data_IF_824900074789
#
_entry.id   IF_824900074789
#
_cell.length_a   1.000
_cell.length_b   1.000
_cell.length_c   1.000
_cell.angle_alpha   90.00
_cell.angle_beta   90.00
_cell.angle_gamma   90.00
#
_symmetry.space_group_name_H-M   'P 1'
#
loop_
_entity.id
_entity.type
_entity.pdbx_description
1 polymer ?
#
# COMPACT_ATOMS: atom_id res chain seq x y z
N UNK A 1 -7.54 14.99 -34.43
CA UNK A 1 -7.25 13.86 -34.54
C UNK A 1 -7.48 14.01 -33.05
N UNK A 2 -8.22 12.85 -32.45
CA UNK A 2 -8.31 12.88 -30.93
C UNK A 2 -7.34 11.78 -30.57
N UNK A 3 -6.28 12.74 -29.92
CA UNK A 3 -5.23 12.00 -28.95
C UNK A 3 -6.14 10.90 -27.98
N UNK A 4 -5.79 9.59 -28.31
CA UNK A 4 -6.33 9.18 -27.08
C UNK A 4 -6.33 9.32 -25.60
N UNK A 5 -6.89 9.17 -24.75
CA UNK A 5 -6.52 9.40 -23.66
C UNK A 5 -5.31 8.74 -22.50
N UNK A 6 -4.12 8.92 -21.78
CA UNK A 6 -3.56 7.51 -21.17
C UNK A 6 -4.48 6.91 -20.43
N UNK A 7 -3.90 5.50 -21.02
CA UNK A 7 -4.31 4.64 -20.11
C UNK A 7 -4.13 4.03 -18.67
N UNK A 8 -4.54 4.81 -17.60
CA UNK A 8 -4.46 5.10 -16.86
C UNK A 8 -3.66 3.81 -15.47
N UNK A 9 -4.22 2.76 -15.99
CA UNK A 9 -4.00 1.58 -15.45
C UNK A 9 -1.84 1.64 -15.91
N UNK A 10 -1.86 1.74 -17.16
CA UNK A 10 -0.27 1.44 -17.48
C UNK A 10 0.25 3.15 -16.43
N UNK A 11 -0.18 3.93 -16.58
CA UNK A 11 0.32 5.31 -15.55
C UNK A 11 0.71 4.60 -14.37
N UNK A 12 -0.26 3.65 -13.57
CA UNK A 12 -0.10 3.37 -12.37
C UNK A 12 0.86 2.41 -12.54
N UNK A 13 0.68 1.26 -13.53
CA UNK A 13 2.00 0.16 -13.30
C UNK A 13 3.69 1.06 -13.39
N UNK A 14 3.63 1.86 -14.50
CA UNK A 14 4.90 2.64 -14.15
C UNK A 14 5.25 3.40 -13.15
N UNK A 15 4.04 3.62 -12.29
CA UNK A 15 4.26 4.97 -11.20
C UNK A 15 4.95 3.75 -10.33
N UNK A 16 4.44 2.57 -10.08
CA UNK A 16 4.58 1.25 -8.80
C UNK A 16 5.82 0.55 -9.07
N UNK A 17 6.17 0.44 -10.10
CA UNK A 17 7.24 -0.24 -10.61
C UNK A 17 8.64 0.71 -10.49
N UNK A 18 7.92 2.15 -10.37
CA UNK A 18 9.41 2.90 -10.31
C UNK A 18 9.66 3.13 -8.34
N UNK A 19 8.75 3.04 -7.65
CA UNK A 19 8.72 2.97 -6.43
C UNK A 19 9.11 1.47 -5.54
N UNK A 20 8.82 0.36 -6.63
CA UNK A 20 8.83 -1.02 -6.02
C UNK A 20 10.57 -1.83 -6.88
N UNK A 21 10.57 -1.24 -7.51
CA UNK A 21 11.10 -2.44 -8.59
C UNK A 21 12.59 -1.38 -9.16
N UNK A 22 12.45 -0.28 -9.74
CA UNK A 22 13.82 0.73 -10.01
C UNK A 22 14.22 0.89 -8.88
N UNK A 23 13.19 1.24 -7.95
CA UNK A 23 13.41 2.10 -6.76
C UNK A 23 14.27 3.50 -6.69
N UNK A 24 13.43 3.99 -7.59
CA UNK A 24 13.81 5.31 -8.02
C UNK A 24 13.09 6.66 -8.12
N UNK A 25 12.83 7.48 -6.68
CA UNK A 25 12.82 8.42 -6.39
C UNK A 25 12.52 9.86 -7.35
N UNK A 26 13.35 9.91 -8.18
CA UNK A 26 13.45 11.03 -8.86
C UNK A 26 12.38 10.26 -10.52
N UNK A 27 12.73 9.07 -10.90
CA UNK A 27 11.61 8.56 -11.95
C UNK A 27 9.94 8.34 -11.14
N UNK A 28 10.08 7.95 -9.53
CA UNK A 28 8.59 7.96 -9.42
C UNK A 28 7.91 9.77 -9.34
N UNK A 29 8.55 10.53 -9.03
CA UNK A 29 8.67 12.07 -8.85
C UNK A 29 7.95 12.77 -9.97
N UNK A 30 8.63 12.34 -10.83
CA UNK A 30 8.46 12.52 -12.35
C UNK A 30 7.02 12.50 -13.01
N UNK A 31 6.65 11.51 -12.87
CA UNK A 31 5.19 10.88 -12.88
C UNK A 31 4.06 11.16 -12.44
N UNK A 32 4.24 12.20 -11.41
CA UNK A 32 3.29 13.06 -10.30
C UNK A 32 3.37 14.25 -10.91
N UNK A 33 2.06 14.85 -10.65
CA UNK A 33 1.98 16.20 -10.62
C UNK A 33 2.61 17.40 -10.21
N UNK A 34 2.41 18.24 -9.93
CA UNK A 34 3.46 19.68 -9.50
C UNK A 34 2.82 20.33 -7.98
N UNK A 35 1.65 19.23 -7.73
CA UNK A 35 1.08 19.75 -6.14
C UNK A 35 0.19 18.30 -5.41
N UNK A 36 1.08 16.96 -5.49
CA UNK A 36 0.81 15.68 -5.48
C UNK A 36 0.40 15.80 -3.86
N UNK A 37 -0.21 14.71 -2.78
CA UNK A 37 -0.31 14.28 -1.99
C UNK A 37 -0.33 12.85 -1.93
N UNK A 38 0.36 12.05 -0.47
CA UNK A 38 0.33 10.87 -0.19
C UNK A 38 0.13 10.68 0.58
N UNK A 39 -1.19 9.57 1.46
CA UNK A 39 -1.49 9.36 2.70
C UNK A 39 -1.37 7.99 2.89
N UNK A 40 -0.79 7.43 3.47
CA UNK A 40 -0.46 5.69 3.97
C UNK A 40 -1.32 6.18 5.50
N UNK A 41 -2.89 5.59 5.45
CA UNK A 41 -3.94 6.09 6.10
C UNK A 41 -4.00 5.81 7.26
N UNK A 42 -3.78 4.43 7.57
CA UNK A 42 -3.83 4.44 8.87
C UNK A 42 -2.64 4.56 9.95
N UNK A 43 -1.37 5.08 9.59
CA UNK A 43 -0.35 5.91 9.85
C UNK A 43 0.42 7.06 9.92
N UNK A 44 -0.89 7.77 8.78
CA UNK A 44 -0.76 9.52 8.12
C UNK A 44 0.45 9.59 7.76
N UNK A 45 1.29 8.21 7.29
CA UNK A 45 2.56 8.50 7.00
C UNK A 45 2.68 9.12 5.72
N UNK A 46 3.23 9.94 5.07
CA UNK A 46 2.87 10.86 3.35
C UNK A 46 4.04 12.00 3.94
N UNK A 47 3.18 12.94 2.32
CA UNK A 47 3.45 14.50 2.00
C UNK A 47 2.55 15.02 1.22
N UNK A 48 2.55 16.41 1.28
CA UNK A 48 1.15 17.60 0.39
C UNK A 48 2.37 17.94 -0.44
N UNK A 49 2.34 18.42 -1.54
CA UNK A 49 3.15 19.29 -2.55
C UNK A 49 4.47 18.27 -2.71
N UNK A 50 5.03 18.27 -3.55
CA UNK A 50 6.42 17.69 -4.69
C UNK A 50 7.33 17.88 -3.76
N UNK A 51 7.94 18.99 -3.01
CA UNK A 51 8.87 18.80 -1.75
C UNK A 51 8.68 17.82 -0.82
N UNK A 52 7.55 17.56 -0.43
CA UNK A 52 7.50 16.61 0.58
C UNK A 52 7.31 15.17 0.91
N UNK A 53 6.67 15.01 -0.20
CA UNK A 53 6.06 13.64 -1.50
C UNK A 53 7.64 12.76 -1.42
N UNK A 54 8.67 14.16 -1.94
CA UNK A 54 10.03 13.30 -2.47
C UNK A 54 10.90 13.29 -1.29
N UNK A 55 10.61 14.29 -0.23
CA UNK A 55 11.53 13.88 1.12
C UNK A 55 10.18 12.39 1.58
N UNK A 56 9.53 12.59 1.91
CA UNK A 56 8.63 11.51 2.03
C UNK A 56 9.15 9.96 1.46
N UNK A 57 9.30 9.75 0.11
CA UNK A 57 9.87 8.71 -0.56
C UNK A 57 10.91 8.27 -0.51
N UNK A 58 11.85 9.67 -0.47
CA UNK A 58 13.97 9.18 -0.44
C UNK A 58 13.95 8.54 1.02
N UNK A 59 13.02 8.98 1.77
CA UNK A 59 13.60 8.48 3.94
C UNK A 59 12.35 7.68 4.30
N UNK A 60 11.47 7.09 3.78
CA UNK A 60 10.69 6.56 4.89
C UNK A 60 9.83 5.29 4.08
N UNK A 61 9.98 5.61 2.24
CA UNK A 61 9.11 4.34 1.62
C UNK A 61 10.11 3.90 0.63
N UNK A 62 10.63 4.52 -0.45
CA UNK A 62 11.38 3.75 -1.49
C UNK A 62 12.34 3.04 -0.68
N UNK A 63 12.73 1.72 -1.08
CA UNK A 63 14.11 0.92 -0.61
C UNK A 63 13.89 0.69 1.07
N UNK A 64 12.57 0.98 1.83
CA UNK A 64 12.38 0.63 3.05
C UNK A 64 11.21 -0.54 2.84
N UNK A 65 11.53 -1.62 2.04
CA UNK A 65 10.82 -2.54 1.88
C UNK A 65 11.83 -3.85 1.91
N UNK A 66 11.20 -4.94 2.70
CA UNK A 66 12.05 -6.69 3.05
C UNK A 66 12.22 -6.99 1.06
N UNK A 67 13.13 -7.89 0.94
CA UNK A 67 13.82 -7.89 -0.53
C UNK A 67 12.57 -9.33 -0.70
N UNK A 68 11.81 -9.87 -0.01
CA UNK A 68 10.99 -10.80 -0.10
C UNK A 68 9.53 -10.40 -0.27
N UNK A 69 9.40 -9.26 -0.40
CA UNK A 69 8.33 -8.48 -0.49
C UNK A 69 7.38 -8.75 -1.64
N UNK A 70 6.29 -9.71 -1.69
CA UNK A 70 5.19 -9.96 -3.02
C UNK A 70 4.05 -9.04 -3.26
N UNK A 71 3.36 -9.00 -3.69
CA UNK A 71 1.92 -8.03 -3.80
C UNK A 71 1.45 -9.27 -5.28
N UNK A 72 0.21 -9.71 -4.70
CA UNK A 72 -1.30 -10.23 -5.38
C UNK A 72 -2.30 -9.33 -5.45
N UNK A 73 -2.23 -9.09 -6.78
CA UNK A 73 -3.81 -8.56 -7.47
C UNK A 73 -5.08 -9.11 -7.30
N UNK A 74 -5.79 -8.37 -6.78
CA UNK A 74 -7.10 -9.54 -6.71
C UNK A 74 -7.85 -8.43 -7.00
N UNK A 75 -8.01 -6.83 -7.46
CA UNK A 75 -9.14 -6.25 -8.42
C UNK A 75 -8.44 -5.21 -8.55
N UNK A 76 -9.49 -4.85 -9.90
CA UNK A 76 -8.91 -3.26 -10.17
C UNK A 76 -9.72 -2.71 -10.69
N UNK A 77 -10.01 -1.03 -10.39
CA UNK A 77 -11.40 -0.79 -10.89
C UNK A 77 -10.59 0.88 -11.83
N UNK A 78 -10.87 0.99 -12.99
CA UNK A 78 -10.28 1.92 -13.67
C UNK A 78 -11.27 3.22 -14.05
N UNK A 79 -11.52 4.26 -13.47
CA UNK A 79 -12.23 5.34 -13.68
C UNK A 79 -11.91 6.50 -14.58
N UNK A 80 -12.44 7.52 -14.73
CA UNK A 80 -12.08 8.47 -15.84
C UNK A 80 -10.77 9.35 -15.56
N UNK A 81 -10.63 9.59 -13.92
CA UNK A 81 -9.80 10.25 -13.34
C UNK A 81 -8.67 9.86 -11.86
N UNK A 82 -9.20 8.07 -11.96
CA UNK A 82 -8.59 7.21 -10.85
C UNK A 82 -8.82 5.72 -11.17
N UNK A 83 -7.81 5.17 -10.80
CA UNK A 83 -7.68 3.48 -10.17
C UNK A 83 -7.74 3.22 -8.63
N UNK A 84 -8.43 2.20 -8.36
CA UNK A 84 -8.50 1.92 -7.25
C UNK A 84 -8.13 0.35 -7.67
N UNK A 85 -6.67 0.13 -6.81
CA UNK A 85 -6.31 -1.17 -6.97
C UNK A 85 -6.44 -2.06 -5.27
N UNK A 86 -7.03 -2.90 -5.46
CA UNK A 86 -7.41 -3.66 -4.20
C UNK A 86 -5.84 -5.24 -4.57
N UNK A 87 -5.36 -5.22 -3.63
CA UNK A 87 -4.24 -6.38 -3.54
C UNK A 87 -4.05 -7.00 -2.38
N UNK A 88 -3.51 -8.31 -2.13
CA UNK A 88 -2.43 -8.64 -0.98
C UNK A 88 -1.18 -8.43 -0.96
N UNK A 89 -0.52 -7.71 -0.12
CA UNK A 89 1.27 -7.47 0.18
C UNK A 89 1.56 -8.63 1.07
N UNK A 90 2.45 -9.42 1.05
CA UNK A 90 3.43 -10.79 1.98
C UNK A 90 4.71 -10.06 1.84
N UNK A 91 5.31 -9.77 3.35
CA UNK A 91 6.66 -9.72 3.90
C UNK A 91 7.09 -10.49 4.77
N UNK A 92 7.97 -10.42 4.93
CA UNK A 92 8.92 -11.14 6.50
C UNK A 92 9.32 -9.41 7.14
N UNK A 93 9.27 -8.82 7.90
CA UNK A 93 9.45 -7.92 8.90
C UNK A 93 10.79 -7.98 9.45
N UNK A 94 11.75 -7.74 8.60
CA UNK A 94 13.32 -8.63 8.99
C UNK A 94 14.09 -6.65 9.17
N UNK A 95 13.32 -5.68 8.24
CA UNK A 95 13.52 -4.21 7.82
C UNK A 95 13.15 -3.12 8.97
N UNK A 96 13.25 -2.59 9.29
CA UNK A 96 12.60 -0.89 9.58
C UNK A 96 11.32 -0.69 8.82
N UNK A 97 10.45 -0.65 8.90
CA UNK A 97 9.28 -0.09 7.35
C UNK A 97 8.50 1.42 8.29
N UNK A 98 9.08 2.55 8.18
CA UNK A 98 8.75 3.60 8.91
C UNK A 98 7.11 3.89 8.27
N UNK A 99 6.79 3.52 7.31
CA UNK A 99 5.71 3.95 6.82
C UNK A 99 4.22 2.86 7.32
N UNK A 100 4.65 1.63 7.48
CA UNK A 100 3.83 0.88 8.34
C UNK A 100 4.29 0.52 9.25
N UNK A 101 5.34 0.79 10.18
CA UNK A 101 5.27 0.33 11.09
C UNK A 101 6.41 1.58 11.84
N UNK A 102 5.83 2.50 12.04
CA UNK A 102 6.90 3.82 12.44
C UNK A 102 7.01 3.31 14.08
N UNK A 103 8.36 3.29 13.77
CA UNK A 103 9.09 3.12 15.48
C UNK A 103 8.96 1.27 15.92
N UNK A 104 8.50 0.50 15.59
CA UNK A 104 8.56 -1.21 15.66
C UNK A 104 10.17 -1.57 15.13
N UNK A 105 10.77 -1.94 15.63
CA UNK A 105 11.85 -2.49 15.15
C UNK A 105 11.39 -4.24 14.61
N UNK A 106 12.57 -4.67 13.47
CA UNK A 106 12.40 -6.14 12.91
C UNK A 106 11.70 -7.28 14.03
N UNK A 107 10.67 -7.62 13.73
CA UNK A 107 10.01 -8.90 14.64
C UNK A 107 10.56 -10.04 13.72
N UNK A 108 11.04 -10.24 12.39
CA UNK A 108 11.11 -11.78 11.98
C UNK A 108 9.94 -11.97 11.53
N UNK A 109 8.72 -11.64 11.40
CA UNK A 109 7.44 -12.39 11.16
C UNK A 109 6.79 -12.17 10.18
N UNK A 110 6.64 -12.98 9.26
CA UNK A 110 5.52 -13.10 8.04
C UNK A 110 4.50 -12.45 8.04
N UNK A 111 4.07 -11.41 7.22
CA UNK A 111 3.18 -10.68 7.11
C UNK A 111 2.24 -11.05 6.06
N UNK A 112 1.25 -10.98 5.96
CA UNK A 112 0.19 -11.11 4.84
C UNK A 112 -1.12 -10.63 5.07
N UNK A 113 -1.17 -9.63 4.47
CA UNK A 113 -1.96 -7.78 4.37
C UNK A 113 -3.17 -7.48 3.41
N UNK A 114 -4.37 -7.66 3.54
CA UNK A 114 -4.63 -6.96 1.92
C UNK A 114 -5.11 -5.51 2.13
N UNK A 115 -4.48 -4.71 1.24
CA UNK A 115 -4.54 -3.55 1.20
C UNK A 115 -5.54 -2.65 0.33
N UNK A 116 -5.67 -1.41 0.02
CA UNK A 116 -6.39 -1.01 -1.63
C UNK A 116 -5.50 0.52 -1.88
N UNK A 117 -5.15 0.49 -3.02
CA UNK A 117 -4.72 1.86 -3.38
C UNK A 117 -5.55 2.46 -3.75
N UNK A 118 -6.17 4.24 -3.68
CA UNK A 118 -6.92 4.66 -4.71
C UNK A 118 -5.75 5.96 -4.77
N UNK A 119 -5.54 5.67 -6.75
CA UNK A 119 -4.80 6.69 -6.71
C UNK A 119 -5.51 7.64 -7.70
N UNK A 120 -5.22 9.11 -7.71
CA UNK A 120 -6.01 10.23 -8.48
C UNK A 120 -4.83 10.48 -9.56
N UNK A 121 -5.69 11.26 -10.51
CA UNK A 121 -4.68 11.77 -11.62
C UNK A 121 -5.32 12.40 -12.29
N UNK A 122 -4.37 13.56 -12.95
CA UNK A 122 -4.29 15.32 -13.38
C UNK A 122 -4.60 14.69 -14.85
N UNK A 123 -4.92 14.00 -15.94
CA UNK A 123 -4.78 13.91 -17.24
C UNK A 123 -3.54 12.28 -16.49
N UNK A 124 -2.22 12.36 -17.64
CA UNK A 124 -1.11 11.34 -17.25
C UNK A 124 -0.75 11.44 -15.86
N UNK A 125 -0.80 12.46 -14.70
CA UNK A 125 0.10 12.93 -13.97
C UNK A 125 -0.87 12.24 -12.77
N UNK A 126 0.03 11.55 -11.88
CA UNK A 126 -0.75 11.38 -10.61
C UNK A 126 -0.59 11.93 -9.56
N UNK A 127 -1.86 12.43 -9.11
CA UNK A 127 -2.27 13.52 -8.26
C UNK A 127 -2.10 13.23 -7.07
N UNK A 128 -2.81 12.01 -6.36
CA UNK A 128 -2.74 11.75 -5.38
C UNK A 128 -2.68 10.04 -5.03
N UNK A 129 -2.03 9.65 -3.93
CA UNK A 129 -2.43 8.71 -3.28
C UNK A 129 -3.04 8.49 -1.83
N UNK A 130 -4.25 7.42 -1.51
CA UNK A 130 -4.18 7.07 -0.12
C UNK A 130 -4.65 5.54 -0.31
N UNK A 131 -3.47 5.26 0.98
CA UNK A 131 -3.24 4.13 0.81
C UNK A 131 -4.11 3.28 1.80
N UNK A 132 -5.10 2.07 2.13
CA UNK A 132 -5.82 1.56 3.23
C UNK A 132 -5.21 0.37 3.26
N UNK A 133 -5.14 0.39 4.87
CA UNK A 133 -5.28 -1.61 5.21
C UNK A 133 -5.52 -1.54 6.78
N UNK A 134 -5.87 -2.74 7.45
CA UNK A 134 -6.05 -2.55 9.01
C UNK A 134 -4.68 -2.61 9.73
N UNK A 135 -4.38 -1.50 10.00
CA UNK A 135 -3.15 -1.73 11.15
C UNK A 135 -3.32 -2.62 11.96
N UNK A 136 -4.57 -2.61 13.06
CA UNK A 136 -4.44 -3.82 14.03
C UNK A 136 -4.18 -5.02 13.68
N UNK A 137 -4.55 -5.61 12.04
CA UNK A 137 -4.03 -6.52 11.80
C UNK A 137 -2.33 -6.92 11.59
N UNK A 138 -2.27 -5.99 11.16
CA UNK A 138 -0.50 -5.44 10.90
C UNK A 138 0.27 -5.84 12.44
N UNK A 139 -0.25 -5.37 13.17
CA UNK A 139 0.33 -5.33 14.70
C UNK A 139 0.39 -6.50 15.28
N UNK A 140 -1.11 -7.28 15.28
CA UNK A 140 -1.21 -8.02 15.96
C UNK A 140 -0.01 -9.36 15.22
N UNK A 141 -0.20 -9.17 13.63
CA UNK A 141 0.89 -10.35 13.02
C UNK A 141 2.23 -10.03 13.50
N UNK A 142 3.13 -8.23 13.37
CA UNK A 142 4.21 -8.43 14.08
C UNK A 142 4.34 -8.81 15.27
N UNK A 143 3.20 -8.73 16.44
CA UNK A 143 3.57 -9.32 17.46
C UNK A 143 3.62 -8.48 18.65
N UNK A 144 3.20 -7.34 17.97
CA UNK A 144 2.94 -5.98 19.40
C UNK A 144 1.74 -5.67 19.94
N UNK A 145 0.41 -6.37 19.15
CA UNK A 145 -0.82 -6.02 19.65
C UNK A 145 -1.07 -7.50 20.24
N UNK A 146 -1.67 -7.10 21.26
CA UNK A 146 -2.53 -8.91 21.72
C UNK A 146 -3.89 -9.08 21.20
N UNK A 147 -4.27 -10.15 20.32
CA UNK A 147 -5.90 -10.15 20.09
C UNK A 147 -6.43 -10.75 20.96
N UNK A 148 -6.50 -11.25 22.12
CA UNK A 148 -7.15 -12.02 22.86
C UNK A 148 -8.43 -11.43 22.89
N UNK A 149 -8.63 -10.17 22.98
CA UNK A 149 -9.94 -9.30 23.96
C UNK A 149 -10.33 -8.45 22.44
N UNK A 150 -9.38 -8.66 21.69
CA UNK A 150 -9.76 -7.74 20.72
C UNK A 150 -10.54 -8.44 19.31
N UNK A 151 -11.51 -7.62 18.46
CA UNK A 151 -12.20 -8.26 17.04
C UNK A 151 -11.26 -7.93 15.98
N UNK A 152 -10.00 -8.47 16.07
CA UNK A 152 -8.72 -8.83 15.27
C UNK A 152 -8.65 -10.35 14.65
N UNK A 153 -8.63 -10.23 13.17
CA UNK A 153 -7.93 -11.60 12.67
C UNK A 153 -7.17 -11.73 12.06
N UNK A 154 -6.06 -10.90 11.58
CA UNK A 154 -4.44 -10.75 11.22
C UNK A 154 -4.65 -11.44 10.40
N UNK A 155 -3.73 -12.08 9.55
CA UNK A 155 -3.47 -12.65 8.40
C UNK A 155 -4.65 -13.16 7.57
N UNK A 156 -5.71 -13.76 8.82
CA UNK A 156 -6.97 -14.24 8.25
C UNK A 156 -7.74 -13.55 7.30
N UNK A 157 -7.63 -12.18 7.36
CA UNK A 157 -8.17 -11.24 6.60
C UNK A 157 -7.78 -11.01 5.20
N UNK A 158 -6.66 -11.57 4.91
CA UNK A 158 -5.85 -11.60 3.26
C UNK A 158 -6.61 -12.84 2.83
N UNK A 159 -6.19 -14.48 3.68
CA UNK A 159 -6.89 -15.07 3.31
C UNK A 159 -8.30 -15.37 2.71
N UNK A 160 -9.07 -14.71 3.92
CA UNK A 160 -10.45 -14.51 3.06
C UNK A 160 -10.72 -13.72 1.96
N UNK A 161 -9.55 -12.56 1.49
CA UNK A 161 -10.08 -12.02 0.26
C UNK A 161 -9.87 -13.04 -0.62
N UNK A 162 -8.86 -13.56 -0.79
CA UNK A 162 -7.91 -14.98 -1.50
C UNK A 162 -8.87 -15.79 -1.89
N UNK A 163 -9.66 -16.36 -0.64
CA UNK A 163 -10.50 -17.12 -0.82
C UNK A 163 -12.14 -17.38 0.13
N UNK A 164 -13.27 -17.07 -1.20
CA UNK A 164 -14.60 -16.45 -0.49
C UNK A 164 -15.37 -17.73 0.41
N UNK A 165 -15.14 -18.93 -0.02
CA UNK A 165 -15.23 -20.26 0.77
C UNK A 165 -14.58 -20.67 2.19
N UNK A 166 -13.74 -19.30 2.69
CA UNK A 166 -13.00 -19.65 4.25
C UNK A 166 -14.41 -19.75 4.92
N UNK A 167 -14.43 -19.70 6.27
CA UNK A 167 -15.50 -19.86 7.44
C UNK A 167 -16.01 -18.23 7.63
N UNK A 168 -16.87 -18.25 7.25
CA UNK A 168 -17.18 -16.61 7.64
C UNK A 168 -17.45 -16.03 9.40
N UNK A 169 -17.87 -15.37 10.06
CA UNK A 169 -18.67 -15.34 11.43
C UNK A 169 -17.86 -15.69 12.82
N UNK A 170 -16.78 -15.92 12.27
CA UNK A 170 -15.80 -16.89 13.30
C UNK A 170 -15.57 -15.89 14.72
N UNK A 171 -15.63 -14.87 14.80
CA UNK A 171 -15.35 -14.34 15.85
C UNK A 171 -16.60 -14.33 16.93
N UNK A 172 -17.75 -14.19 16.27
CA UNK A 172 -18.81 -14.67 16.90
C UNK A 172 -18.93 -16.03 18.37
N UNK A 173 -18.19 -16.74 18.29
CA UNK A 173 -18.19 -17.72 18.60
C UNK A 173 -17.47 -17.85 19.60
N UNK A 174 -16.26 -16.66 20.03
CA UNK A 174 -15.15 -16.75 21.01
C UNK A 174 -15.89 -17.02 22.27
#
# INVERSE_FOLDING_TARGET
>A
MSSAAPDLSVVFDEHVASEFVTRDVQATMATMTADPFVNHVPTMMGGVGAAAVADFYSRYFIGHWPEDTTITPVSRTVGEDRVVEEMVISFTHDIPMPTFLPGVPPTGRPVLLPLVVVMGFEGPRVAYERIYWDQASLLVQVGVLDPASLPVTGAAQAHKVLDKDLPSNTLLAR
#
